data_IF_750692554621
#
_entry.id   IF_750692554621
#
_cell.length_a   1.000
_cell.length_b   1.000
_cell.length_c   1.000
_cell.angle_alpha   90.00
_cell.angle_beta   90.00
_cell.angle_gamma   90.00
#
_symmetry.space_group_name_H-M   'P 1'
#
loop_
_entity.id
_entity.type
_entity.pdbx_description
1 polymer ?
#
# COMPACT_ATOMS: atom_id res chain seq x y z
N UNK A 1 26.56 -86.57 9.91
CA UNK A 1 25.67 -85.90 9.50
C UNK A 1 25.98 -84.49 8.84
N UNK A 2 26.10 -84.59 7.28
CA UNK A 2 25.04 -84.15 6.56
C UNK A 2 24.14 -82.67 6.42
N UNK A 3 24.10 -82.11 5.14
CA UNK A 3 24.15 -80.68 5.06
C UNK A 3 24.95 -79.50 4.30
N UNK A 4 25.49 -79.16 2.96
CA UNK A 4 25.02 -78.99 1.58
C UNK A 4 23.89 -78.01 1.81
N UNK A 5 24.02 -77.09 0.85
CA UNK A 5 24.33 -75.91 0.35
C UNK A 5 23.20 -74.92 1.21
N UNK A 6 23.33 -73.60 0.75
CA UNK A 6 23.32 -73.00 -0.57
C UNK A 6 23.63 -71.50 -0.94
N UNK A 7 23.97 -70.78 -1.69
CA UNK A 7 24.16 -69.27 -1.82
C UNK A 7 22.93 -68.31 -1.27
N UNK A 8 23.52 -67.21 -1.28
CA UNK A 8 22.19 -66.43 -1.18
C UNK A 8 22.98 -64.78 -1.53
N UNK A 9 22.47 -64.77 -2.57
CA UNK A 9 23.58 -63.49 -3.19
C UNK A 9 22.08 -62.73 -2.65
N UNK A 10 22.42 -61.34 -1.84
CA UNK A 10 21.41 -60.18 -1.23
C UNK A 10 21.88 -58.65 -2.09
N UNK A 11 21.65 -58.74 -3.45
CA UNK A 11 21.49 -57.11 -3.88
C UNK A 11 20.54 -56.48 -3.40
N UNK A 12 20.59 -55.96 -2.72
CA UNK A 12 19.43 -55.17 -1.98
C UNK A 12 19.54 -53.44 -3.09
N UNK A 13 18.96 -53.18 -4.07
CA UNK A 13 18.94 -52.07 -4.26
C UNK A 13 18.82 -50.55 -3.78
N UNK A 14 19.68 -50.20 -3.66
CA UNK A 14 19.92 -48.46 -3.31
C UNK A 14 19.59 -48.02 -4.39
N UNK A 15 18.70 -47.79 -5.10
CA UNK A 15 18.09 -47.09 -6.25
C UNK A 15 17.09 -46.52 -5.77
N UNK A 16 17.79 -45.01 -6.04
CA UNK A 16 16.81 -43.33 -6.45
C UNK A 16 15.86 -43.08 -5.84
N UNK A 17 15.93 -42.94 -4.81
CA UNK A 17 14.79 -41.47 -4.04
C UNK A 17 15.19 -40.47 -3.82
N UNK A 18 15.62 -39.40 -4.70
CA UNK A 18 16.40 -38.49 -4.07
C UNK A 18 16.62 -37.24 -5.71
N UNK A 19 15.24 -37.59 -6.50
CA UNK A 19 15.53 -36.61 -7.46
C UNK A 19 14.41 -35.84 -7.93
N UNK A 20 13.40 -36.07 -6.67
CA UNK A 20 12.00 -35.58 -7.42
C UNK A 20 11.71 -33.75 -6.32
N UNK A 21 12.79 -34.08 -5.06
CA UNK A 21 12.48 -33.27 -4.17
C UNK A 21 12.39 -31.46 -4.58
N UNK A 22 13.28 -31.22 -5.76
CA UNK A 22 13.32 -29.53 -5.95
C UNK A 22 12.42 -29.13 -6.80
N UNK A 23 11.61 -29.94 -7.67
CA UNK A 23 10.39 -29.07 -8.45
C UNK A 23 9.07 -28.55 -7.18
N UNK A 24 8.56 -29.29 -6.51
CA UNK A 24 7.80 -28.94 -5.36
C UNK A 24 8.41 -28.19 -4.74
N UNK A 25 9.50 -27.95 -3.78
CA UNK A 25 10.01 -27.09 -2.86
C UNK A 25 9.73 -25.76 -3.43
N UNK A 26 9.98 -25.40 -4.91
CA UNK A 26 10.54 -24.28 -5.49
C UNK A 26 8.81 -23.80 -6.36
N UNK A 27 8.29 -24.81 -6.50
CA UNK A 27 6.79 -24.49 -6.49
C UNK A 27 5.75 -24.03 -5.16
N UNK A 28 6.27 -24.45 -4.19
CA UNK A 28 5.74 -23.98 -2.99
C UNK A 28 6.48 -22.66 -2.87
N UNK A 29 7.55 -22.73 -2.71
CA UNK A 29 8.05 -21.03 -2.53
C UNK A 29 7.45 -19.88 -3.28
N UNK A 30 7.30 -20.38 -4.52
CA UNK A 30 6.58 -19.53 -5.40
C UNK A 30 5.41 -18.79 -4.86
N UNK A 31 4.19 -20.28 -4.64
CA UNK A 31 3.02 -19.96 -4.33
C UNK A 31 2.69 -19.17 -3.35
N UNK A 32 3.83 -19.47 -1.87
CA UNK A 32 3.32 -18.93 -0.61
C UNK A 32 4.14 -16.93 -0.83
N UNK A 33 5.05 -16.92 -1.33
CA UNK A 33 5.37 -15.79 -1.90
C UNK A 33 4.34 -14.50 -2.29
N UNK A 34 3.59 -15.22 -3.87
CA UNK A 34 2.03 -14.54 -4.27
C UNK A 34 1.05 -14.34 -3.01
N UNK A 35 1.01 -15.68 -2.63
CA UNK A 35 -0.18 -15.46 -1.34
C UNK A 35 0.05 -14.51 -0.30
N UNK A 36 1.44 -14.18 0.29
CA UNK A 36 1.65 -12.96 0.66
C UNK A 36 1.35 -11.91 0.51
N UNK A 37 2.05 -11.59 -0.75
CA UNK A 37 1.45 -10.38 -1.58
C UNK A 37 0.27 -10.08 -2.22
N UNK A 38 -0.18 -10.75 -2.26
CA UNK A 38 -2.15 -11.31 -2.69
C UNK A 38 -2.41 -10.21 -1.22
N UNK A 39 -2.27 -11.24 -0.22
CA UNK A 39 -2.77 -10.97 0.94
C UNK A 39 -2.50 -9.71 1.53
N UNK A 40 -1.27 -9.54 1.23
CA UNK A 40 -1.17 -7.75 1.57
C UNK A 40 -1.84 -6.62 0.92
N UNK A 41 -1.94 -6.81 -0.42
CA UNK A 41 -2.87 -6.06 -1.10
C UNK A 41 -3.83 -5.80 -0.70
N UNK A 42 -4.81 -7.37 -0.25
CA UNK A 42 -6.14 -7.44 0.12
C UNK A 42 -6.48 -6.58 1.58
N UNK A 43 -5.51 -6.86 2.43
CA UNK A 43 -5.52 -6.20 3.78
C UNK A 43 -5.63 -4.39 3.56
N UNK A 44 -4.59 -3.96 2.61
CA UNK A 44 -4.44 -2.37 2.43
C UNK A 44 -5.46 -1.46 1.40
N UNK A 45 -6.27 -2.73 0.48
CA UNK A 45 -7.25 -2.27 -0.92
C UNK A 45 -7.95 -0.72 -0.03
N UNK A 46 -8.82 -1.48 1.12
CA UNK A 46 -10.04 -0.27 1.51
C UNK A 46 -9.38 0.87 1.99
N UNK A 47 -7.76 0.93 3.28
CA UNK A 47 -7.25 2.01 3.54
C UNK A 47 -6.77 2.55 2.18
N UNK A 48 -5.98 1.78 1.23
CA UNK A 48 -5.44 3.00 -0.08
C UNK A 48 -7.02 3.41 -0.94
N UNK A 49 -8.12 2.66 -1.04
CA UNK A 49 -8.87 3.42 -2.00
C UNK A 49 -9.28 4.49 -1.09
N UNK A 50 -9.83 4.77 0.45
CA UNK A 50 -10.38 5.44 1.08
C UNK A 50 -9.61 6.76 1.03
N UNK A 51 -8.21 6.74 1.59
CA UNK A 51 -7.04 7.99 1.71
C UNK A 51 -7.05 8.67 0.20
N UNK A 52 -6.65 7.79 -0.97
CA UNK A 52 -6.54 8.04 -2.64
C UNK A 52 -7.95 9.14 -2.87
N UNK A 53 -8.63 8.69 -2.51
CA UNK A 53 -10.34 9.30 -3.04
C UNK A 53 -10.90 10.41 -2.27
N UNK A 54 -10.50 9.88 -0.83
CA UNK A 54 -10.78 10.97 -0.26
C UNK A 54 -10.60 12.37 0.05
N UNK A 55 -8.91 12.37 0.39
CA UNK A 55 -7.80 13.41 -0.05
C UNK A 55 -8.18 14.06 -1.69
N UNK A 56 -8.06 13.30 -2.55
CA UNK A 56 -8.73 14.02 -3.23
C UNK A 56 -9.19 14.80 -3.67
N UNK A 57 -10.74 14.05 -3.16
CA UNK A 57 -11.94 14.66 -3.40
C UNK A 57 -11.86 15.89 -2.81
N UNK A 58 -11.55 15.94 -1.55
CA UNK A 58 -10.81 16.99 -0.89
C UNK A 58 -10.45 18.43 -1.38
N UNK A 59 -9.18 17.94 -1.87
CA UNK A 59 -8.57 19.01 -2.94
C UNK A 59 -9.34 19.61 -3.85
N UNK A 60 -10.16 18.39 -4.72
CA UNK A 60 -10.78 18.92 -6.09
C UNK A 60 -12.22 19.26 -5.56
N UNK A 61 -12.33 19.70 -4.11
CA UNK A 61 -13.85 20.09 -3.88
C UNK A 61 -13.56 21.82 -3.26
N UNK A 62 -12.54 21.39 -2.92
CA UNK A 62 -11.54 22.99 -1.80
C UNK A 62 -11.01 24.17 -3.76
N UNK A 63 -10.51 23.62 -4.47
CA UNK A 63 -10.23 23.85 -5.89
C UNK A 63 -11.65 24.51 -6.53
N UNK A 64 -12.48 23.67 -6.58
CA UNK A 64 -14.05 24.03 -7.15
C UNK A 64 -14.45 25.60 -6.60
N UNK A 65 -14.80 25.24 -5.58
CA UNK A 65 -14.96 25.96 -4.36
C UNK A 65 -14.68 27.62 -4.56
N UNK A 66 -13.15 27.83 -4.48
CA UNK A 66 -12.11 28.26 -4.39
C UNK A 66 -12.37 29.33 -6.10
N UNK A 67 -12.63 28.11 -6.98
CA UNK A 67 -12.47 28.70 -8.29
C UNK A 67 -14.23 29.43 -8.36
N UNK A 68 -14.97 29.13 -7.80
CA UNK A 68 -16.36 29.51 -7.89
C UNK A 68 -16.20 31.06 -7.02
N UNK A 69 -15.71 30.70 -6.03
CA UNK A 69 -16.08 31.47 -5.24
C UNK A 69 -14.89 32.82 -5.47
N UNK A 70 -13.71 32.89 -6.66
CA UNK A 70 -12.95 33.71 -7.05
C UNK A 70 -13.77 34.77 -7.86
N UNK A 71 -15.19 33.84 -8.73
CA UNK A 71 -15.53 34.85 -9.73
C UNK A 71 -16.37 35.80 -9.19
N UNK A 72 -17.11 35.25 -7.78
CA UNK A 72 -18.51 36.32 -7.35
C UNK A 72 -17.64 37.11 -6.26
N UNK A 73 -16.58 37.23 -6.71
CA UNK A 73 -16.36 38.19 -5.09
C UNK A 73 -15.44 39.22 -6.07
N UNK A 74 -16.12 40.51 -5.12
CA UNK A 74 -15.66 41.55 -5.29
C UNK A 74 -14.48 42.48 -4.45
N UNK A 75 -13.62 43.19 -5.03
CA UNK A 75 -12.75 43.26 -4.09
C UNK A 75 -11.18 42.98 -4.42
N UNK A 76 -9.64 43.11 -5.07
CA UNK A 76 -8.72 42.69 -5.10
C UNK A 76 -8.50 41.26 -3.74
N UNK A 77 -8.40 42.04 -3.08
CA UNK A 77 -7.79 41.08 -1.88
C UNK A 77 -8.28 39.57 -1.83
N UNK A 78 -9.54 39.94 -1.76
CA UNK A 78 -10.68 38.35 -1.42
C UNK A 78 -10.29 37.35 -2.30
N UNK A 79 -10.21 38.39 -3.86
CA UNK A 79 -10.02 37.60 -5.05
C UNK A 79 -8.63 36.88 -4.87
N UNK A 80 -7.78 37.17 -4.08
CA UNK A 80 -6.31 36.56 -3.69
C UNK A 80 -6.81 35.59 -3.34
N UNK A 81 -7.24 35.66 -1.73
CA UNK A 81 -6.95 34.40 -1.04
C UNK A 81 -7.67 33.16 -1.85
N UNK A 82 -8.93 33.52 -2.99
CA UNK A 82 -9.07 32.46 -3.32
C UNK A 82 -8.54 32.04 -4.54
N UNK A 83 -7.95 32.84 -4.89
CA UNK A 83 -6.67 32.83 -6.12
C UNK A 83 -5.36 31.34 -5.40
N UNK A 84 -4.91 32.25 -4.46
CA UNK A 84 -4.35 31.28 -3.77
C UNK A 84 -4.27 29.97 -2.73
N UNK A 85 -6.00 29.62 -2.15
CA UNK A 85 -6.74 28.67 -2.26
C UNK A 85 -6.62 27.57 -3.47
N UNK A 86 -7.12 28.25 -4.51
CA UNK A 86 -7.93 27.62 -5.84
C UNK A 86 -6.07 27.05 -6.37
N UNK A 87 -5.14 27.26 -6.08
CA UNK A 87 -3.79 27.04 -6.76
C UNK A 87 -3.34 26.34 -6.05
N UNK A 88 -3.02 26.40 -4.54
CA UNK A 88 -2.61 25.00 -3.83
C UNK A 88 -3.25 24.06 -3.69
N UNK A 89 -4.90 23.62 -3.96
CA UNK A 89 -5.39 22.79 -3.74
C UNK A 89 -5.36 22.14 -5.30
N UNK A 90 -5.61 22.82 -5.87
CA UNK A 90 -5.29 22.14 -7.46
C UNK A 90 -3.66 21.67 -7.28
N UNK A 91 -2.71 22.22 -7.12
CA UNK A 91 -1.44 21.57 -7.10
C UNK A 91 -0.99 20.29 -6.34
N UNK A 92 -2.11 19.94 -5.30
CA UNK A 92 -2.31 18.78 -4.71
C UNK A 92 -3.43 17.75 -4.81
N UNK A 93 -4.30 18.28 -5.75
CA UNK A 93 -5.36 17.42 -6.86
C UNK A 93 -4.02 16.92 -7.90
N UNK A 94 -3.59 17.89 -8.36
CA UNK A 94 -2.74 17.20 -9.19
C UNK A 94 -1.63 16.37 -8.92
N UNK A 95 -0.87 15.84 -7.78
CA UNK A 95 0.34 15.47 -7.67
C UNK A 95 -0.68 14.04 -7.51
N UNK A 96 -2.00 13.98 -6.98
CA UNK A 96 -2.76 12.63 -6.47
C UNK A 96 -2.73 11.83 -7.70
N UNK A 97 -3.26 12.87 -8.66
CA UNK A 97 -3.37 12.58 -9.98
C UNK A 97 -2.36 11.87 -11.16
N UNK A 98 -1.00 12.68 -10.70
CA UNK A 98 0.19 12.40 -11.34
C UNK A 98 0.82 11.04 -10.81
N UNK A 99 0.45 11.05 -9.43
CA UNK A 99 1.25 9.47 -8.62
C UNK A 99 0.37 9.43 -8.12
N UNK A 100 -0.99 8.50 -8.40
CA UNK A 100 -2.22 7.85 -7.69
C UNK A 100 -1.62 6.74 -6.45
N UNK A 101 -2.40 6.49 -5.19
CA UNK A 101 -1.85 5.28 -4.77
C UNK A 101 -2.92 4.06 -4.63
N UNK A 102 -1.90 3.43 -5.44
CA UNK A 102 -2.57 2.03 -6.67
C UNK A 102 -2.93 0.48 -6.24
N UNK A 103 -2.82 0.56 -4.45
CA UNK A 103 -2.76 -0.78 -3.64
C UNK A 103 -4.26 -1.49 -3.72
N UNK A 104 -5.03 -0.54 -3.84
CA UNK A 104 -6.41 -0.77 -4.09
C UNK A 104 -6.92 -1.37 -5.47
N UNK A 105 -6.45 -0.81 -6.62
CA UNK A 105 -5.74 -1.77 -7.78
C UNK A 105 -5.40 -3.15 -8.13
N UNK A 106 -4.21 -2.91 -7.55
CA UNK A 106 -3.31 -4.16 -7.62
C UNK A 106 -3.98 -5.94 -7.00
N UNK A 107 -4.58 -5.49 -5.80
CA UNK A 107 -5.34 -6.11 -5.23
C UNK A 107 -6.47 -7.60 -6.53
N UNK A 108 -7.13 -6.58 -7.01
CA UNK A 108 -7.92 -7.33 -7.91
C UNK A 108 -7.63 -7.52 -9.28
N UNK A 109 -6.34 -6.22 -9.65
CA UNK A 109 -5.75 -6.57 -10.94
C UNK A 109 -4.57 -8.52 -10.95
N UNK A 110 -3.89 -8.36 -9.39
CA UNK A 110 -3.31 -9.46 -9.57
C UNK A 110 -4.02 -11.04 -9.31
N UNK A 111 -5.16 -10.71 -8.51
CA UNK A 111 -6.40 -12.33 -8.75
C UNK A 111 -6.74 -12.40 -9.81
N UNK A 112 -6.56 -11.45 -10.74
CA UNK A 112 -7.12 -11.57 -12.53
C UNK A 112 -5.86 -12.65 -13.30
N UNK A 113 -5.16 -12.15 -12.81
CA UNK A 113 -3.74 -12.35 -13.22
C UNK A 113 -3.97 -14.09 -13.82
N UNK A 114 -3.58 -14.85 -15.00
CA UNK A 114 -3.71 -16.10 -15.14
C UNK A 114 -2.56 -16.83 -14.29
N UNK A 115 -2.79 -18.39 -13.94
CA UNK A 115 -1.62 -19.04 -13.04
C UNK A 115 -1.70 -20.30 -13.74
N UNK A 116 -2.77 -20.28 -14.31
CA UNK A 116 -2.91 -22.07 -14.63
C UNK A 116 -1.52 -22.97 -15.40
N UNK A 117 -0.34 -22.35 -15.42
CA UNK A 117 1.23 -22.93 -15.73
C UNK A 117 1.93 -22.41 -14.96
N UNK A 118 3.47 -23.20 -15.31
CA UNK A 118 4.30 -22.52 -14.67
C UNK A 118 5.17 -21.22 -14.82
N UNK A 119 5.09 -20.93 -16.61
CA UNK A 119 5.21 -19.40 -17.13
C UNK A 119 4.47 -18.68 -16.53
N UNK A 120 2.82 -18.94 -16.87
CA UNK A 120 1.95 -17.52 -15.99
C UNK A 120 2.44 -17.71 -14.47
N UNK A 121 2.31 -18.77 -13.30
CA UNK A 121 2.59 -18.22 -12.22
C UNK A 121 3.84 -17.42 -12.01
N UNK A 122 5.10 -17.61 -12.80
CA UNK A 122 6.16 -16.93 -12.51
C UNK A 122 6.30 -15.68 -12.93
N UNK A 123 5.08 -15.09 -14.32
CA UNK A 123 4.79 -14.16 -14.33
C UNK A 123 4.40 -13.10 -13.35
N UNK A 124 3.10 -13.70 -12.95
CA UNK A 124 1.59 -13.67 -12.43
C UNK A 124 2.99 -13.04 -10.65
N UNK A 125 4.24 -13.41 -10.14
CA UNK A 125 5.29 -13.24 -9.31
C UNK A 125 5.91 -12.43 -9.83
N UNK A 126 6.46 -12.30 -10.79
CA UNK A 126 7.02 -11.20 -11.05
C UNK A 126 6.35 -9.58 -10.68
N UNK A 127 5.58 -9.83 -11.60
CA UNK A 127 4.26 -8.48 -11.44
C UNK A 127 3.92 -8.10 -10.28
N UNK A 128 3.73 -9.31 -9.21
CA UNK A 128 3.32 -8.67 -8.06
C UNK A 128 4.11 -8.48 -7.17
N UNK A 129 5.70 -8.74 -7.25
CA UNK A 129 6.60 -8.08 -6.91
C UNK A 129 7.05 -6.69 -7.14
N UNK A 130 6.71 -6.74 -8.64
CA UNK A 130 6.97 -5.32 -9.05
C UNK A 130 6.24 -4.21 -8.43
N UNK A 131 5.18 -4.51 -8.44
CA UNK A 131 3.40 -4.13 -7.94
C UNK A 131 3.78 -3.64 -6.30
N UNK A 132 4.49 -4.49 -5.82
CA UNK A 132 4.57 -4.32 -4.57
C UNK A 132 5.86 -3.53 -4.51
N UNK A 133 7.19 -3.27 -4.50
CA UNK A 133 7.53 -2.27 -4.90
C UNK A 133 7.72 -0.93 -5.54
N UNK A 134 6.82 -1.04 -6.08
CA UNK A 134 5.90 0.54 -6.86
C UNK A 134 5.09 0.83 -5.22
N UNK A 135 4.07 0.12 -4.97
CA UNK A 135 3.50 0.33 -3.78
C UNK A 135 4.31 1.25 -2.58
N UNK A 136 5.12 0.14 -2.09
CA UNK A 136 6.10 0.33 -0.62
C UNK A 136 6.72 1.87 -1.16
N UNK A 137 7.31 1.88 -2.30
CA UNK A 137 7.67 3.38 -2.75
C UNK A 137 7.16 4.47 -2.56
N UNK A 138 5.75 4.24 -3.40
CA UNK A 138 4.46 5.34 -3.31
C UNK A 138 4.57 6.03 -1.93
N UNK A 139 3.77 4.59 -1.01
CA UNK A 139 4.09 4.99 0.22
C UNK A 139 5.46 5.64 1.44
N UNK A 140 6.66 5.30 0.97
CA UNK A 140 7.67 5.84 1.05
C UNK A 140 7.76 7.46 0.55
N UNK A 141 7.13 7.68 -0.57
CA UNK A 141 7.09 9.25 -0.78
C UNK A 141 6.64 10.22 -0.60
N UNK A 142 5.13 9.46 0.15
CA UNK A 142 4.33 10.31 1.04
C UNK A 142 4.87 10.58 2.33
N UNK A 143 5.60 9.51 3.22
CA UNK A 143 6.10 9.44 4.34
C UNK A 143 7.53 10.38 4.34
N UNK A 144 8.18 10.82 3.64
CA UNK A 144 9.31 11.57 2.63
C UNK A 144 9.60 12.58 3.36
N UNK A 145 10.90 13.21 3.92
CA UNK A 145 10.65 14.19 4.38
C UNK A 145 10.67 15.07 3.52
N UNK A 146 10.94 15.26 2.11
CA UNK A 146 10.70 15.83 0.92
C UNK A 146 9.48 16.23 0.84
N UNK A 147 8.25 15.15 0.98
CA UNK A 147 7.02 15.19 0.78
C UNK A 147 6.88 16.62 1.91
N UNK A 148 7.51 16.73 3.30
CA UNK A 148 6.92 17.47 4.77
C UNK A 148 7.61 18.74 4.41
N UNK A 149 8.72 18.93 3.51
CA UNK A 149 9.46 19.86 2.94
C UNK A 149 8.55 20.45 2.05
N UNK A 150 8.51 19.83 1.13
CA UNK A 150 7.76 20.49 -0.18
C UNK A 150 6.38 20.88 0.22
N UNK A 151 5.26 20.19 1.18
CA UNK A 151 4.49 20.95 1.68
C UNK A 151 4.35 22.25 2.23
N UNK A 152 5.30 21.88 3.91
CA UNK A 152 5.90 23.14 4.57
C UNK A 152 6.12 24.39 3.35
N UNK A 153 6.70 24.71 2.32
CA UNK A 153 7.35 25.20 1.57
C UNK A 153 5.90 25.81 0.55
N UNK A 154 5.07 25.33 -0.18
CA UNK A 154 3.87 25.34 -0.69
C UNK A 154 3.05 26.24 0.37
N UNK A 155 2.80 25.65 1.05
CA UNK A 155 1.80 25.83 2.51
C UNK A 155 2.67 27.74 3.03
N UNK A 156 3.97 27.50 3.25
CA UNK A 156 4.51 29.01 3.38
C UNK A 156 4.61 30.07 2.26
N UNK A 157 4.50 29.93 1.01
CA UNK A 157 5.17 30.50 -0.26
C UNK A 157 3.44 31.29 0.29
N UNK A 158 2.30 30.41 0.12
CA UNK A 158 1.24 30.65 -0.18
C UNK A 158 0.45 31.68 1.26
N UNK A 159 1.24 31.75 2.66
CA UNK A 159 1.03 32.51 3.57
C UNK A 159 1.63 33.60 3.64
N UNK A 160 2.90 33.73 3.11
CA UNK A 160 3.63 34.56 2.89
C UNK A 160 3.04 35.71 1.65
N UNK A 161 1.90 35.27 0.56
CA UNK A 161 1.15 35.69 -0.25
C UNK A 161 0.49 36.52 0.27
N UNK A 162 -0.47 36.04 1.08
CA UNK A 162 -1.50 36.45 2.30
C UNK A 162 -0.76 37.28 2.74
N UNK A 163 0.11 37.00 3.89
CA UNK A 163 0.67 38.59 4.77
C UNK A 163 1.19 39.79 4.11
N UNK A 164 1.77 39.85 3.24
CA UNK A 164 2.91 40.75 2.51
C UNK A 164 1.78 41.42 1.65
N UNK A 165 0.47 40.89 1.37
CA UNK A 165 -0.56 42.19 0.50
C UNK A 165 -1.26 42.76 1.46
N UNK A 166 -1.65 42.46 2.80
CA UNK A 166 -3.00 42.63 3.29
C UNK A 166 -2.59 43.50 4.99
N UNK A 167 -1.16 43.48 4.82
CA UNK A 167 -0.86 44.20 6.20
C UNK A 167 -1.07 43.59 7.38
N UNK A 168 -1.95 42.20 7.13
CA UNK A 168 -2.29 41.75 8.52
C UNK A 168 -1.87 40.06 8.41
N UNK A 169 -0.49 39.97 9.48
CA UNK A 169 0.48 39.14 9.33
C UNK A 169 -0.23 37.71 10.62
N UNK A 170 -1.63 38.10 10.84
CA UNK A 170 -2.65 37.09 11.98
C UNK A 170 -2.99 36.52 10.85
N UNK A 171 -3.64 36.89 9.56
CA UNK A 171 -3.84 35.84 8.54
C UNK A 171 -3.57 35.26 7.81
N UNK A 172 -2.43 35.97 7.11
CA UNK A 172 -1.63 34.80 6.67
C UNK A 172 -0.62 33.81 7.10
N UNK A 173 -0.09 34.04 8.84
CA UNK A 173 -0.09 33.25 9.53
C UNK A 173 -0.97 31.77 9.78
N UNK A 174 -2.44 32.54 9.98
CA UNK A 174 -3.27 31.31 10.26
C UNK A 174 -3.59 30.36 8.68
N UNK A 175 -3.63 30.98 7.44
CA UNK A 175 -3.48 30.33 6.39
C UNK A 175 -2.13 29.29 6.18
N UNK A 176 -0.80 29.93 6.78
CA UNK A 176 0.13 29.25 6.48
C UNK A 176 0.03 27.80 7.69
N UNK A 177 -0.54 27.96 9.19
CA UNK A 177 -0.61 27.08 9.60
C UNK A 177 -1.35 25.64 9.33
N UNK A 178 -2.88 26.33 9.30
CA UNK A 178 -3.52 25.93 8.35
C UNK A 178 -3.50 24.62 7.46
N UNK A 179 -2.76 24.88 6.26
CA UNK A 179 -2.23 24.17 5.27
C UNK A 179 -1.44 23.35 5.64
N UNK A 180 -0.27 23.77 6.82
CA UNK A 180 0.67 22.75 7.12
C UNK A 180 0.06 21.83 7.84
N UNK A 181 -0.91 22.14 8.65
CA UNK A 181 -1.74 20.82 9.12
C UNK A 181 -2.39 20.25 8.40
N UNK A 182 -3.48 20.94 7.59
CA UNK A 182 -3.73 19.62 6.51
C UNK A 182 -3.40 18.62 5.74
N UNK A 183 -1.95 19.12 5.86
CA UNK A 183 -1.03 18.64 4.69
C UNK A 183 -0.52 17.30 5.46
N UNK A 184 -0.05 17.82 6.68
CA UNK A 184 0.79 16.63 8.23
C UNK A 184 -0.47 15.69 8.17
N UNK A 185 -1.57 15.98 8.22
CA UNK A 185 -2.75 15.20 8.60
C UNK A 185 -2.50 14.35 6.91
N UNK A 186 -3.09 14.64 6.17
CA UNK A 186 -2.93 13.84 4.96
C UNK A 186 -1.75 12.69 4.89
N UNK A 187 -0.52 13.39 5.04
CA UNK A 187 0.86 12.27 5.30
C UNK A 187 0.70 11.02 6.49
N UNK A 188 0.30 12.04 7.59
CA UNK A 188 0.49 11.32 9.12
C UNK A 188 -0.95 9.83 8.16
N UNK A 189 -1.74 9.81 7.65
CA UNK A 189 -2.82 9.22 7.38
C UNK A 189 -2.54 8.80 6.27
N UNK A 190 -1.19 8.53 5.74
CA UNK A 190 -1.00 7.57 4.21
C UNK A 190 -0.84 6.31 4.37
N UNK A 191 -1.00 4.90 3.55
CA UNK A 191 -0.92 3.75 4.26
C UNK A 191 0.73 3.95 4.27
N UNK A 192 0.95 2.99 4.87
CA UNK A 192 2.38 2.52 5.40
C UNK A 192 2.43 1.00 5.13
N UNK A 193 1.69 -0.06 5.21
CA UNK A 193 1.36 -1.10 4.79
C UNK A 193 2.28 -2.07 4.00
N UNK A 194 2.22 -1.65 2.99
CA UNK A 194 3.27 -1.89 1.64
C UNK A 194 4.43 -1.63 1.73
N UNK A 195 4.95 -0.70 2.63
CA UNK A 195 6.39 -0.59 3.16
C UNK A 195 6.98 -1.48 3.96
N UNK A 196 6.14 -1.85 5.10
CA UNK A 196 6.30 -2.81 5.73
C UNK A 196 6.38 -4.49 5.22
N UNK A 197 5.19 -4.40 4.47
CA UNK A 197 4.86 -5.88 3.24
C UNK A 197 6.58 -5.77 2.36
N UNK A 198 7.07 -4.86 1.72
CA UNK A 198 7.97 -4.99 1.27
C UNK A 198 9.35 -5.38 1.82
N UNK A 199 9.42 -4.91 3.27
CA UNK A 199 10.03 -5.37 4.21
C UNK A 199 10.36 -6.64 4.92
N UNK A 200 9.57 -6.76 4.99
CA UNK A 200 8.64 -8.40 5.35
C UNK A 200 8.92 -9.36 4.37
N UNK A 201 9.05 -8.80 3.26
CA UNK A 201 9.48 -9.54 1.74
C UNK A 201 10.85 -10.07 1.85
N UNK A 202 11.59 -9.02 1.58
CA UNK A 202 13.02 -8.74 1.16
C UNK A 202 14.22 -9.63 2.63
N UNK A 203 13.02 -9.22 3.39
CA UNK A 203 14.00 -9.88 4.76
C UNK A 203 13.56 -11.55 4.72
N UNK A 204 12.61 -12.20 3.76
CA UNK A 204 12.32 -13.71 4.03
C UNK A 204 11.42 -14.10 5.01
N UNK A 205 10.75 -13.03 6.06
CA UNK A 205 10.33 -12.88 7.06
C UNK A 205 8.21 -13.20 6.40
N UNK A 206 8.32 -13.12 5.44
CA UNK A 206 6.93 -13.29 4.46
C UNK A 206 5.59 -14.18 5.39
N UNK A 207 6.97 -15.74 5.38
CA UNK A 207 5.98 -16.70 5.95
C UNK A 207 5.49 -16.39 7.23
N UNK A 208 6.34 -15.90 8.42
CA UNK A 208 5.63 -15.59 9.76
C UNK A 208 4.66 -14.55 9.71
N UNK A 209 4.83 -12.99 8.76
CA UNK A 209 4.06 -12.14 8.31
C UNK A 209 2.81 -12.61 8.18
N UNK A 210 2.84 -13.52 7.37
CA UNK A 210 1.34 -14.55 6.97
C UNK A 210 0.89 -15.11 7.81
N UNK A 211 1.61 -15.90 8.72
CA UNK A 211 1.02 -16.79 9.81
C UNK A 211 0.31 -15.80 11.01
N UNK A 212 0.77 -14.34 11.56
CA UNK A 212 0.62 -13.67 12.51
C UNK A 212 -0.58 -13.26 11.90
N UNK A 213 -0.84 -12.84 10.69
CA UNK A 213 -2.30 -12.25 9.90
C UNK A 213 -3.17 -13.38 10.23
N UNK A 214 -3.03 -14.43 9.91
CA UNK A 214 -3.73 -15.31 10.06
C UNK A 214 -4.59 -15.91 11.52
N UNK A 215 -3.40 -15.68 12.58
CA UNK A 215 -3.64 -15.77 13.71
C UNK A 215 -4.48 -14.57 14.38
N UNK A 216 -4.21 -13.66 13.72
CA UNK A 216 -5.24 -12.09 13.96
C UNK A 216 -6.64 -12.01 13.75
N UNK A 217 -7.17 -13.47 12.61
CA UNK A 217 -8.38 -13.41 12.09
C UNK A 217 -9.47 -14.22 13.33
N UNK A 218 -10.58 -13.31 13.67
CA UNK A 218 -11.37 -14.17 14.28
C UNK A 218 -11.75 -15.42 13.40
N UNK A 219 -11.53 -17.03 13.88
CA UNK A 219 -12.45 -17.95 13.88
C UNK A 219 -13.95 -18.07 14.33
N UNK A 220 -14.45 -18.67 13.77
CA UNK A 220 -16.00 -18.54 14.25
C UNK A 220 -16.36 -20.15 13.64
N UNK A 221 -16.42 -20.48 14.63
CA UNK A 221 -16.80 -22.23 14.52
C UNK A 221 -17.97 -22.42 14.87
N UNK A 222 -18.81 -22.99 14.35
CA UNK A 222 -19.94 -23.64 14.46
C UNK A 222 -20.16 -24.93 15.07
N UNK A 223 -20.32 -24.96 15.78
CA UNK A 223 -20.52 -26.43 16.36
C UNK A 223 -21.77 -27.16 17.14
N UNK A 224 -22.65 -27.34 16.17
CA UNK A 224 -24.61 -27.77 16.10
C UNK A 224 -25.09 -26.10 16.34
N UNK A 225 -25.86 -26.29 17.78
CA UNK A 225 -26.65 -24.96 18.26
C UNK A 225 -26.31 -23.61 18.63
N UNK A 226 -24.29 -24.18 19.08
CA UNK A 226 -23.84 -23.23 19.74
C UNK A 226 -22.78 -22.05 18.64
N UNK A 227 -22.84 -21.02 18.32
CA UNK A 227 -21.50 -20.11 17.74
C UNK A 227 -20.43 -20.15 18.90
N UNK A 228 -19.56 -20.23 18.62
CA UNK A 228 -18.36 -20.06 19.31
C UNK A 228 -17.45 -18.92 18.26
N UNK A 229 -17.12 -18.18 19.26
CA UNK A 229 -16.10 -16.91 18.86
C UNK A 229 -14.91 -17.15 19.42
N UNK A 230 -13.89 -17.33 19.00
CA UNK A 230 -12.40 -17.58 19.29
C UNK A 230 -11.86 -16.54 18.98
N UNK A 231 -11.00 -15.67 19.80
CA UNK A 231 -9.86 -14.65 19.59
C UNK A 231 -8.66 -15.34 19.69
N UNK A 232 -7.59 -15.18 19.26
CA UNK A 232 -6.25 -15.80 19.56
C UNK A 232 -5.39 -14.20 19.46
N UNK A 233 -4.46 -14.63 20.62
CA UNK A 233 -3.36 -13.63 20.36
C UNK A 233 -2.27 -14.32 19.99
#
# INVERSE_FOLDING_TARGET
>A
MRFIHMLNRTVVFFGLIFMLLPAEAASTAKTERLNFIQQSFNKTEQHSRLWQNGWLSIFTGVTVLNGIAYTQTEGSHNRYDRATGFTTSLLGAADMLLNPMQTHNYAGQLAAMPDDNEEQQQAKLLQAEAWLSAAASRERYERSFTNHALSTLVNGLAGLAVAYDDKRPDDGWMTFISGVIASEVKIYTAPTQMMQAEEDYNNGNYRQAAANSAAQRWQVAAFGPVLAVQYRF
#
